data_IF_452597476579
#
_entry.id   IF_452597476579
#
_cell.length_a   1.000
_cell.length_b   1.000
_cell.length_c   1.000
_cell.angle_alpha   90.00
_cell.angle_beta   90.00
_cell.angle_gamma   90.00
#
_symmetry.space_group_name_H-M   'P 1'
#
loop_
_entity.id
_entity.type
_entity.pdbx_description
1 polymer ?
#
# COMPACT_ATOMS: atom_id res chain seq x y z
N UNK A 1 23.78 11.96 -3.45
CA UNK A 1 22.20 10.95 -2.96
C UNK A 1 20.95 12.14 -3.06
N UNK A 2 20.11 11.42 -3.96
CA UNK A 2 18.39 12.57 -4.30
C UNK A 2 17.43 11.77 -3.39
N UNK A 3 16.89 12.39 -2.82
CA UNK A 3 15.78 12.23 -1.87
C UNK A 3 14.44 12.06 -2.69
N UNK A 4 13.68 11.43 -3.14
CA UNK A 4 12.27 11.12 -3.73
C UNK A 4 11.40 10.82 -3.07
N UNK A 5 9.97 11.53 -2.57
CA UNK A 5 9.46 11.54 -1.76
C UNK A 5 8.04 10.17 -2.35
N UNK A 6 8.11 8.97 -1.98
CA UNK A 6 6.86 8.16 -2.42
C UNK A 6 5.66 8.44 -1.76
N UNK A 7 5.27 9.55 -0.84
CA UNK A 7 4.17 9.31 -0.11
C UNK A 7 2.99 10.40 -0.88
N UNK A 8 1.65 10.32 -0.21
CA UNK A 8 0.40 10.43 -1.03
C UNK A 8 0.06 11.78 -0.47
N UNK A 9 0.14 13.00 -0.56
CA UNK A 9 -0.50 13.88 -0.27
C UNK A 9 -1.93 13.50 0.88
N UNK A 10 -1.98 14.34 2.08
CA UNK A 10 -2.88 14.51 3.32
C UNK A 10 -3.01 15.80 3.43
N UNK A 11 -4.72 15.81 2.96
CA UNK A 11 -5.65 17.01 3.43
C UNK A 11 -6.64 16.24 4.33
N UNK A 12 -7.80 17.64 4.07
CA UNK A 12 -9.11 17.10 4.58
C UNK A 12 -9.77 16.48 4.16
N UNK A 13 -9.65 15.94 2.85
CA UNK A 13 -10.75 15.28 1.90
C UNK A 13 -9.70 14.08 1.23
N UNK A 14 -8.33 13.77 2.24
CA UNK A 14 -8.00 12.55 2.02
C UNK A 14 -8.73 11.43 2.59
N UNK A 15 -9.19 10.34 1.94
CA UNK A 15 -9.87 8.91 1.67
C UNK A 15 -9.08 8.47 2.93
N UNK A 16 -10.30 7.82 3.46
CA UNK A 16 -9.67 6.27 4.19
C UNK A 16 -10.48 4.87 3.57
N UNK A 17 -9.64 4.14 4.14
CA UNK A 17 -9.99 2.55 3.70
C UNK A 17 -11.56 2.18 3.83
N UNK A 18 -12.29 1.56 2.96
CA UNK A 18 -13.46 1.24 3.11
C UNK A 18 -14.23 1.04 4.36
N UNK A 19 -15.14 1.62 5.51
CA UNK A 19 -15.69 1.27 6.59
C UNK A 19 -14.95 2.28 7.56
N UNK A 20 -13.81 3.00 7.14
CA UNK A 20 -13.04 3.83 8.53
C UNK A 20 -13.96 5.56 8.27
N UNK A 21 -13.87 6.68 8.76
CA UNK A 21 -13.72 7.90 8.79
C UNK A 21 -13.10 8.54 8.14
N UNK A 22 -12.79 9.38 7.39
CA UNK A 22 -11.95 10.21 7.05
C UNK A 22 -11.07 10.96 7.82
N UNK A 23 -10.49 12.01 7.73
CA UNK A 23 -9.84 13.07 8.21
C UNK A 23 -10.75 14.05 9.00
N UNK A 24 -10.71 14.24 10.02
CA UNK A 24 -11.19 15.74 10.38
C UNK A 24 -9.82 16.83 10.99
N UNK A 25 -10.23 18.08 10.06
CA UNK A 25 -8.62 18.38 10.69
C UNK A 25 -9.35 20.33 11.36
N UNK A 26 -9.12 20.91 12.06
CA UNK A 26 -9.51 21.64 12.42
C UNK A 26 -8.54 23.40 12.75
N UNK A 27 -8.76 24.28 12.61
CA UNK A 27 -7.85 25.65 13.68
C UNK A 27 -8.06 25.76 14.69
N UNK A 28 -7.10 25.32 15.57
CA UNK A 28 -7.23 26.06 17.22
C UNK A 28 -6.89 27.14 17.36
N UNK A 29 -6.07 27.58 16.81
CA UNK A 29 -5.26 28.70 16.90
C UNK A 29 -5.47 29.37 15.90
N UNK A 30 -4.72 30.71 15.59
CA UNK A 30 -4.77 31.67 14.27
C UNK A 30 -3.85 32.59 14.56
N UNK A 31 -3.07 32.83 13.75
CA UNK A 31 -1.70 33.56 13.54
C UNK A 31 -2.31 34.87 13.86
N UNK A 32 -3.87 35.52 13.45
CA UNK A 32 -3.95 36.72 13.92
C UNK A 32 -4.58 37.30 14.95
N UNK A 33 -4.55 36.15 15.34
CA UNK A 33 -5.30 36.46 17.26
C UNK A 33 -4.01 35.89 17.99
N UNK A 34 -3.65 34.87 17.81
CA UNK A 34 -2.90 34.17 19.17
C UNK A 34 -1.41 34.21 18.78
N UNK A 35 -0.76 34.51 17.46
CA UNK A 35 0.40 34.94 17.18
C UNK A 35 1.03 33.36 17.04
N UNK A 36 0.56 32.63 16.90
CA UNK A 36 0.97 31.05 16.49
C UNK A 36 -0.63 30.67 15.69
N UNK A 37 0.33 29.73 14.78
CA UNK A 37 -0.71 28.87 14.12
C UNK A 37 -1.20 27.51 14.88
N UNK A 38 -1.72 26.59 15.49
CA UNK A 38 -1.91 25.37 15.35
C UNK A 38 -3.42 24.23 14.91
N UNK A 39 -3.20 23.47 14.82
CA UNK A 39 -4.42 22.48 13.70
C UNK A 39 -4.38 21.12 15.16
N UNK A 40 -5.55 21.10 15.09
CA UNK A 40 -6.10 19.97 15.49
C UNK A 40 -6.94 18.44 14.76
N UNK A 41 -6.33 17.18 14.88
CA UNK A 41 -6.70 16.25 13.50
C UNK A 41 -6.65 14.85 14.29
N UNK A 42 -8.28 14.08 13.89
CA UNK A 42 -8.90 13.44 14.54
C UNK A 42 -8.59 12.65 13.04
N UNK A 43 -7.98 11.20 13.05
CA UNK A 43 -8.29 10.22 12.06
C UNK A 43 -8.42 8.63 12.53
N UNK A 44 -8.43 8.16 11.69
CA UNK A 44 -8.61 6.74 11.51
C UNK A 44 -6.26 6.80 11.39
N UNK A 45 -5.88 5.22 11.26
CA UNK A 45 -4.93 5.30 11.25
C UNK A 45 -4.21 4.50 9.44
N UNK A 46 -5.14 4.14 8.91
CA UNK A 46 -5.81 3.46 7.79
C UNK A 46 -5.66 4.90 6.59
N UNK A 47 -4.96 5.79 6.80
CA UNK A 47 -5.71 6.76 5.73
C UNK A 47 -4.25 7.43 5.33
N UNK A 48 -4.05 7.62 4.01
CA UNK A 48 -3.00 8.14 2.79
C UNK A 48 -2.30 6.89 2.86
N UNK A 49 -0.52 7.80 2.77
CA UNK A 49 0.53 6.29 2.77
C UNK A 49 0.45 6.08 4.35
N UNK A 50 0.44 5.00 4.57
CA UNK A 50 0.56 4.17 6.04
C UNK A 50 1.55 3.15 6.58
N UNK A 51 2.21 2.97 6.81
CA UNK A 51 2.53 1.14 7.77
C UNK A 51 1.82 0.73 8.46
N UNK A 52 1.24 -0.32 8.41
CA UNK A 52 0.30 -1.58 9.07
C UNK A 52 1.51 -2.84 9.64
N UNK A 53 1.18 -2.18 10.83
CA UNK A 53 2.02 -3.73 11.89
C UNK A 53 1.67 -4.96 12.19
N UNK A 54 2.13 -6.41 12.12
CA UNK A 54 1.19 -7.40 12.65
C UNK A 54 0.12 -7.58 13.49
N UNK A 55 0.35 -6.42 14.76
CA UNK A 55 -0.95 -6.12 15.35
C UNK A 55 -2.32 -5.59 15.02
N UNK A 56 -2.37 -5.23 13.81
CA UNK A 56 -3.71 -4.78 13.03
C UNK A 56 -4.31 -6.15 12.73
N UNK A 57 -3.87 -7.46 12.55
CA UNK A 57 -4.30 -8.48 12.23
C UNK A 57 -4.28 -10.07 13.16
N UNK A 58 -3.01 -10.14 13.90
CA UNK A 58 -2.38 -10.66 14.85
C UNK A 58 -2.48 -10.18 16.47
N UNK A 59 -3.28 -11.01 17.27
CA UNK A 59 -3.47 -10.90 18.46
C UNK A 59 -2.13 -11.01 19.02
N UNK A 60 -1.27 -10.15 19.62
CA UNK A 60 -0.19 -9.93 20.58
C UNK A 60 0.94 -10.28 19.66
N UNK A 61 0.57 -9.22 18.04
CA UNK A 61 1.43 -8.86 17.58
C UNK A 61 1.93 -8.00 17.90
N UNK A 62 3.60 -7.74 17.17
CA UNK A 62 3.96 -6.41 16.82
C UNK A 62 3.34 -5.40 16.64
N UNK A 63 3.53 -4.02 17.58
CA UNK A 63 2.76 -2.17 17.44
C UNK A 63 4.23 -1.48 15.89
N UNK A 64 3.35 -0.65 15.95
CA UNK A 64 4.79 0.03 15.01
C UNK A 64 5.80 0.64 16.07
N UNK A 65 5.63 0.97 17.44
CA UNK A 65 6.73 1.28 18.18
C UNK A 65 7.55 0.39 18.63
N UNK A 66 7.90 -0.95 18.16
CA UNK A 66 8.40 -2.12 18.46
C UNK A 66 9.50 -2.34 17.30
N UNK A 67 8.95 -1.76 16.25
CA UNK A 67 9.78 -1.91 14.56
C UNK A 67 11.23 -1.14 15.03
N UNK A 68 12.37 -1.62 15.08
CA UNK A 68 13.37 -0.99 14.62
C UNK A 68 13.64 -0.14 13.02
N UNK A 69 14.69 1.12 13.18
CA UNK A 69 14.60 1.67 12.30
C UNK A 69 15.39 0.71 11.09
N UNK A 70 16.39 -0.05 11.88
CA UNK A 70 16.88 -0.92 10.63
C UNK A 70 16.07 -2.07 9.54
N UNK A 71 15.18 -2.40 10.34
CA UNK A 71 14.32 -2.82 9.93
C UNK A 71 13.67 -2.16 8.55
N UNK A 72 13.07 -0.80 9.07
CA UNK A 72 12.14 -0.13 7.93
C UNK A 72 13.21 0.78 6.74
N UNK A 73 14.68 0.28 7.04
CA UNK A 73 15.33 0.88 5.92
C UNK A 73 16.00 -0.22 5.33
N UNK A 74 16.14 -0.02 3.88
CA UNK A 74 16.81 -1.14 3.46
C UNK A 74 16.68 -1.00 1.76
N UNK A 75 17.59 -1.75 0.90
CA UNK A 75 17.78 -2.67 -0.39
C UNK A 75 16.15 -2.59 -0.56
N UNK A 76 15.42 -1.63 -1.55
CA UNK A 76 14.52 -2.14 -2.02
C UNK A 76 14.15 -2.60 -3.70
N UNK A 77 13.73 -3.34 -4.22
CA UNK A 77 13.63 -3.54 -5.63
C UNK A 77 11.93 -2.87 -6.31
N UNK A 78 11.67 -2.19 -6.81
CA UNK A 78 10.70 -1.36 -7.25
C UNK A 78 10.30 -1.81 -8.81
N UNK A 79 8.71 -2.78 -8.86
CA UNK A 79 8.38 -3.34 -9.58
C UNK A 79 6.97 -3.10 -10.15
N UNK A 80 7.36 -2.72 -12.15
CA UNK A 80 6.48 -1.81 -12.27
C UNK A 80 5.33 -3.18 -13.11
N UNK A 81 3.77 -3.51 -12.30
CA UNK A 81 3.08 -4.14 -13.05
C UNK A 81 2.88 -3.39 -13.88
N UNK A 82 2.19 -1.77 -14.21
CA UNK A 82 1.37 -1.64 -15.03
C UNK A 82 2.10 -1.76 -16.39
N UNK A 83 3.25 -2.02 -16.39
CA UNK A 83 3.97 -2.07 -17.62
C UNK A 83 4.06 -3.06 -18.43
N UNK A 84 3.27 -4.19 -17.36
CA UNK A 84 3.07 -5.71 -17.92
C UNK A 84 2.08 -5.76 -18.29
N UNK A 85 0.81 -5.09 -18.07
CA UNK A 85 -0.30 -4.86 -18.92
C UNK A 85 -1.28 -5.45 -17.35
N UNK A 86 -1.22 -5.40 -16.25
CA UNK A 86 -1.76 -5.60 -15.19
C UNK A 86 -2.96 -4.31 -14.66
N UNK A 87 -4.12 -4.55 -15.09
CA UNK A 87 -5.23 -3.99 -14.37
C UNK A 87 -5.97 -3.51 -13.79
N UNK A 88 -7.40 -3.29 -14.06
CA UNK A 88 -8.77 -3.36 -13.20
C UNK A 88 -8.96 -4.87 -12.90
N UNK A 89 -9.03 -4.69 -11.53
CA UNK A 89 -9.25 -6.23 -11.27
C UNK A 89 -8.30 -7.58 -11.55
N UNK A 90 -7.10 -6.76 -12.12
CA UNK A 90 -6.42 -8.10 -12.37
C UNK A 90 -6.05 -8.62 -11.06
N UNK A 91 -5.40 -10.29 -11.32
CA UNK A 91 -4.48 -11.30 -10.58
C UNK A 91 -3.09 -11.01 -11.21
N UNK A 92 -2.12 -10.57 -9.97
CA UNK A 92 -0.94 -10.78 -9.98
C UNK A 92 0.00 -12.33 -9.42
N UNK A 93 0.88 -12.71 -9.71
CA UNK A 93 1.14 -13.94 -9.02
C UNK A 93 2.77 -13.80 -9.50
N UNK A 94 3.86 -14.63 -8.54
CA UNK A 94 5.15 -14.71 -8.82
C UNK A 94 5.91 -14.85 -9.81
N UNK A 95 4.81 -15.06 -11.16
CA UNK A 95 5.58 -14.78 -12.52
C UNK A 95 5.72 -13.83 -13.25
N UNK A 96 5.16 -12.78 -12.65
CA UNK A 96 5.21 -11.35 -13.07
C UNK A 96 6.30 -10.47 -12.52
N UNK A 97 6.79 -10.96 -11.18
CA UNK A 97 8.29 -11.01 -10.06
C UNK A 97 9.16 -11.29 -10.94
N UNK A 98 8.86 -12.62 -11.41
CA UNK A 98 10.01 -13.25 -11.46
C UNK A 98 10.55 -12.87 -13.36
N UNK A 99 9.39 -12.24 -14.33
CA UNK A 99 9.35 -11.85 -15.38
C UNK A 99 10.26 -10.66 -15.46
N UNK A 100 10.02 -9.84 -14.19
CA UNK A 100 10.79 -8.51 -13.93
C UNK A 100 12.10 -8.84 -13.58
N UNK A 101 12.36 -10.02 -12.90
CA UNK A 101 14.00 -10.12 -12.78
C UNK A 101 14.88 -10.29 -14.06
N UNK A 102 13.83 -11.36 -15.02
CA UNK A 102 14.65 -11.75 -16.18
C UNK A 102 14.72 -10.21 -17.21
N UNK A 103 13.86 -9.03 -17.11
CA UNK A 103 13.48 -8.12 -18.36
C UNK A 103 14.67 -7.19 -17.49
N UNK A 104 14.78 -6.80 -16.08
CA UNK A 104 15.45 -5.69 -15.74
C UNK A 104 17.29 -6.42 -15.65
N UNK A 105 17.51 -7.76 -15.50
CA UNK A 105 18.61 -8.34 -14.90
C UNK A 105 18.78 -7.91 -13.10
N UNK A 106 17.86 -7.77 -12.82
CA UNK A 106 18.05 -7.14 -11.45
C UNK A 106 17.31 -8.66 -10.69
N UNK A 107 17.93 -8.77 -9.50
CA UNK A 107 17.03 -9.85 -8.58
C UNK A 107 16.28 -9.41 -7.20
N UNK A 108 15.60 -9.99 -6.79
CA UNK A 108 14.55 -9.82 -5.53
C UNK A 108 15.41 -10.80 -4.31
N UNK A 109 16.18 -10.15 -3.87
CA UNK A 109 17.37 -11.27 -2.86
C UNK A 109 16.26 -11.12 -1.64
N UNK A 110 16.71 -12.47 -0.94
CA UNK A 110 16.62 -12.44 0.90
C UNK A 110 16.83 -11.13 1.71
N UNK A 111 15.51 -10.68 2.42
CA UNK A 111 15.82 -9.29 3.31
C UNK A 111 15.61 -7.71 2.63
N UNK A 112 15.54 -7.92 0.85
CA UNK A 112 14.92 -6.95 0.33
C UNK A 112 13.70 -6.78 0.46
N UNK A 113 13.19 -4.95 0.28
CA UNK A 113 11.44 -4.86 0.15
C UNK A 113 11.22 -4.77 -1.25
N UNK A 114 9.88 -5.41 -1.27
CA UNK A 114 8.74 -5.32 -2.24
C UNK A 114 8.55 -3.68 -2.83
N UNK A 115 9.05 -3.06 -3.45
CA UNK A 115 8.17 -2.19 -3.94
C UNK A 115 6.89 -2.52 -5.12
N UNK A 116 5.62 -2.60 -4.88
CA UNK A 116 4.55 -2.91 -6.42
C UNK A 116 3.94 -1.48 -6.74
N UNK A 117 4.72 -1.36 -8.07
CA UNK A 117 3.87 -0.49 -8.81
C UNK A 117 2.80 -1.02 -9.91
N UNK A 118 1.43 -0.16 -9.71
CA UNK A 118 0.29 -1.28 -10.46
C UNK A 118 -0.17 -0.26 -11.16
N UNK A 119 0.50 1.70 -10.84
CA UNK A 119 -0.09 2.74 -11.29
C UNK A 119 -1.55 3.27 -10.89
N UNK A 120 -2.25 2.75 -10.12
CA UNK A 120 -2.89 3.57 -9.46
C UNK A 120 -2.69 4.45 -8.14
N UNK A 121 -1.53 4.70 -8.27
CA UNK A 121 -1.64 6.26 -7.68
C UNK A 121 -2.16 7.23 -8.03
N UNK A 122 -1.71 7.26 -9.63
CA UNK A 122 -2.53 8.05 -10.36
C UNK A 122 -4.02 8.71 -10.45
N UNK A 123 -5.21 7.62 -10.04
CA UNK A 123 -6.34 7.39 -9.43
C UNK A 123 -6.40 8.15 -8.39
N UNK A 124 -5.22 8.73 -7.57
CA UNK A 124 -5.87 8.86 -6.02
C UNK A 124 -6.15 9.87 -5.85
N UNK A 125 -7.71 10.35 -4.88
CA UNK A 125 -8.68 11.26 -5.33
C UNK A 125 -7.70 13.10 -4.55
N UNK A 126 -6.74 12.84 -3.62
CA UNK A 126 -5.74 14.41 -3.62
C UNK A 126 -4.36 14.23 -4.23
N UNK A 127 -4.76 14.46 -5.25
CA UNK A 127 -3.82 14.48 -6.67
C UNK A 127 -3.90 15.66 -6.84
N UNK A 128 -3.25 16.46 -6.37
CA UNK A 128 -3.60 17.45 -7.13
C UNK A 128 -2.72 17.91 -8.39
N UNK A 129 -2.05 17.64 -8.47
CA UNK A 129 -1.29 17.85 -9.63
C UNK A 129 -1.70 17.70 -10.76
N UNK A 130 -2.57 16.36 -10.83
CA UNK A 130 -3.21 16.14 -12.14
C UNK A 130 -4.60 15.31 -11.87
N UNK A 131 -5.39 16.64 -11.82
CA UNK A 131 -7.08 15.98 -11.06
C UNK A 131 -7.45 15.26 -12.30
N UNK A 132 -7.07 15.43 -13.90
CA UNK A 132 -7.97 14.52 -14.72
C UNK A 132 -7.94 13.17 -14.76
N UNK A 133 -7.15 12.60 -13.79
CA UNK A 133 -6.90 11.23 -13.52
C UNK A 133 -7.66 11.01 -12.17
N UNK A 134 -8.11 11.60 -11.58
CA UNK A 134 -8.33 11.18 -9.85
C UNK A 134 -10.29 10.55 -10.64
N UNK A 135 -10.22 9.05 -9.79
CA UNK A 135 -10.75 8.17 -9.88
C UNK A 135 -11.05 7.33 -8.63
N UNK A 136 -11.82 7.51 -7.39
CA UNK A 136 -11.62 7.16 -6.16
C UNK A 136 -12.06 5.62 -6.55
N UNK A 137 -13.28 5.32 -7.26
CA UNK A 137 -13.74 4.02 -7.17
C UNK A 137 -12.84 2.77 -8.29
N UNK A 138 -11.57 3.68 -8.84
CA UNK A 138 -11.03 2.55 -9.50
C UNK A 138 -9.90 2.88 -8.56
N UNK A 139 -9.28 3.57 -8.15
CA UNK A 139 -8.02 3.71 -6.79
C UNK A 139 -8.33 2.32 -5.84
N UNK A 140 -9.52 2.71 -5.07
CA UNK A 140 -9.92 2.20 -4.02
C UNK A 140 -10.60 0.51 -4.31
N UNK A 141 -11.45 -0.06 -6.04
CA UNK A 141 -12.15 -0.92 -5.88
C UNK A 141 -11.76 -1.70 -6.91
N UNK A 142 -10.63 -1.18 -8.00
CA UNK A 142 -10.51 -1.57 -9.11
C UNK A 142 -9.22 -1.96 -9.47
N UNK A 143 -8.17 -1.77 -8.41
CA UNK A 143 -6.91 -2.28 -8.52
C UNK A 143 -6.54 -3.49 -8.66
N UNK A 144 -5.44 -4.24 -9.16
CA UNK A 144 -5.26 -5.23 -9.08
C UNK A 144 -4.62 -5.88 -8.05
N UNK A 145 -4.80 -7.17 -7.51
CA UNK A 145 -3.93 -7.74 -6.77
C UNK A 145 -3.73 -9.05 -6.39
N UNK A 146 -3.05 -9.52 -5.03
CA UNK A 146 -2.20 -10.37 -5.72
C UNK A 146 -2.95 -12.08 -5.57
N UNK A 147 -2.55 -12.96 -5.95
CA UNK A 147 -3.07 -14.63 -5.83
C UNK A 147 -2.09 -14.79 -4.31
N UNK A 148 -2.98 -15.80 -3.92
CA UNK A 148 -2.24 -16.57 -2.43
C UNK A 148 -0.76 -17.40 -3.34
N UNK A 149 -0.94 -17.38 -4.41
CA UNK A 149 0.96 -17.84 -4.56
C UNK A 149 1.78 -17.00 -4.67
N UNK A 150 1.50 -15.64 -4.61
CA UNK A 150 1.87 -14.83 -4.54
C UNK A 150 2.36 -14.41 -3.08
N UNK A 151 1.53 -14.47 -2.14
CA UNK A 151 1.94 -14.02 -0.49
C UNK A 151 2.82 -15.69 0.06
N UNK A 152 2.46 -16.82 -0.59
CA UNK A 152 3.60 -17.71 -0.19
C UNK A 152 5.15 -17.23 -0.83
N UNK A 153 4.76 -17.09 -2.02
CA UNK A 153 6.25 -16.80 -2.43
C UNK A 153 7.12 -15.21 -1.61
N UNK A 154 6.36 -14.47 -1.39
CA UNK A 154 6.78 -13.62 -0.68
C UNK A 154 7.60 -14.17 0.39
N UNK A 155 6.85 -15.31 1.20
CA UNK A 155 7.77 -16.01 2.52
C UNK A 155 9.07 -16.66 2.04
N UNK A 156 9.20 -17.39 1.10
CA UNK A 156 9.86 -17.79 0.23
C UNK A 156 11.23 -17.73 0.04
N UNK A 157 10.91 -16.70 -0.73
CA UNK A 157 12.26 -15.48 -1.28
C UNK A 157 12.43 -14.97 0.22
N UNK A 158 11.52 -14.26 1.53
CA UNK A 158 12.05 -13.94 2.24
C UNK A 158 12.12 -12.12 2.13
N UNK A 159 11.19 -11.69 1.60
CA UNK A 159 11.15 -10.35 1.54
C UNK A 159 11.05 -9.85 2.80
N UNK A 160 11.71 -8.35 3.05
CA UNK A 160 11.50 -8.22 4.23
C UNK A 160 10.53 -7.68 4.57
N UNK A 161 9.69 -6.69 3.58
CA UNK A 161 8.15 -6.17 3.74
C UNK A 161 7.93 -5.83 2.29
N UNK A 162 6.54 -5.19 2.69
CA UNK A 162 6.07 -4.68 1.21
C UNK A 162 5.72 -3.31 0.65
N UNK A 163 5.58 -2.74 -0.14
CA UNK A 163 4.77 -1.35 -0.27
C UNK A 163 4.28 -1.31 -1.49
N UNK A 164 2.79 -1.30 -1.75
CA UNK A 164 2.48 -1.10 -3.13
C UNK A 164 1.34 0.67 -3.27
N UNK A 165 1.20 0.94 -4.09
CA UNK A 165 0.43 2.44 -4.69
C UNK A 165 -0.97 2.05 -5.00
N UNK A 166 -1.29 1.60 -4.52
CA UNK A 166 -3.41 1.26 -4.45
C UNK A 166 -3.66 1.47 -2.85
N UNK A 167 -5.11 1.16 -2.57
CA UNK A 167 -5.17 1.39 -1.57
C UNK A 167 -5.51 0.16 -0.90
N UNK A 168 -5.09 -0.46 -0.90
CA UNK A 168 -4.66 -1.75 -0.25
C UNK A 168 -3.54 -2.83 -0.91
N UNK A 169 -3.24 -3.82 0.03
CA UNK A 169 -1.89 -5.06 -0.86
C UNK A 169 -2.84 -6.01 -0.70
N UNK A 170 -3.64 -6.21 -0.08
CA UNK A 170 -5.17 -7.47 -0.82
C UNK A 170 -5.70 -6.93 -2.31
N UNK A 171 -6.04 -7.79 -2.57
CA UNK A 171 -7.39 -7.94 -4.28
C UNK A 171 -8.61 -6.99 -3.57
N UNK A 172 -8.76 -6.22 -3.80
CA UNK A 172 -10.23 -5.47 -2.78
C UNK A 172 -11.26 -6.09 -3.06
N UNK A 173 -11.50 -7.36 -3.99
CA UNK A 173 -12.38 -8.21 -3.80
C UNK A 173 -12.46 -9.77 -3.17
N UNK A 174 -10.97 -9.34 -2.52
CA UNK A 174 -11.07 -9.99 -1.26
C UNK A 174 -10.94 -9.61 0.52
N UNK A 175 -11.56 -8.38 0.35
CA UNK A 175 -11.87 -7.87 1.49
C UNK A 175 -13.37 -7.36 1.69
N UNK A 176 -13.52 -7.11 2.64
CA UNK A 176 -14.75 -6.00 2.60
C UNK A 176 -15.31 -5.61 1.60
N UNK A 177 -14.70 -4.96 0.69
CA UNK A 177 -15.35 -3.99 -0.27
C UNK A 177 -16.17 -4.88 -1.43
N UNK A 178 -15.72 -6.09 -1.26
CA UNK A 178 -16.82 -6.66 -2.24
C UNK A 178 -18.44 -7.37 -1.87
N UNK A 179 -18.80 -6.96 -0.17
CA UNK A 179 -19.73 -7.08 -0.05
C UNK A 179 -20.40 -5.55 0.31
N UNK A 180 -19.60 -4.69 0.33
CA UNK A 180 -20.25 -3.02 0.42
C UNK A 180 -20.58 -3.22 -1.50
N UNK A 181 -19.74 -3.32 -2.47
CA UNK A 181 -20.06 -2.73 -3.85
C UNK A 181 -20.30 -4.29 -4.43
N UNK A 182 -21.33 -4.47 -4.20
CA UNK A 182 -21.87 -6.24 -4.75
C UNK A 182 -21.79 -5.98 -6.54
N UNK A 183 -22.16 -4.46 -6.79
CA UNK A 183 -21.98 -4.44 -8.50
C UNK A 183 -20.48 -4.46 -8.98
N UNK A 184 -19.36 -3.80 -8.18
CA UNK A 184 -18.17 -4.14 -8.22
C UNK A 184 -17.57 -5.37 -8.38
N UNK A 185 -18.36 -6.35 -7.66
CA UNK A 185 -17.77 -7.97 -7.63
C UNK A 185 -18.01 -8.39 -8.92
N UNK A 186 -19.97 -8.07 -9.06
CA UNK A 186 -20.08 -8.41 -10.37
C UNK A 186 -19.32 -8.40 -11.88
N UNK A 187 -18.57 -7.14 -11.71
CA UNK A 187 -17.92 -6.44 -12.82
C UNK A 187 -16.06 -7.29 -12.79
N UNK A 188 -15.95 -7.42 -11.41
CA UNK A 188 -14.52 -8.55 -11.26
C UNK A 188 -15.02 -9.99 -11.83
N UNK A 189 -16.22 -10.46 -11.39
CA UNK A 189 -16.49 -11.91 -11.86
C UNK A 189 -16.16 -11.83 -13.40
N UNK A 190 -16.88 -11.01 -14.02
CA UNK A 190 -17.23 -11.17 -14.99
C UNK A 190 -15.22 -11.00 -16.34
N UNK A 191 -14.63 -9.86 -15.64
CA UNK A 191 -13.44 -10.02 -15.97
C UNK A 191 -12.34 -11.03 -15.70
N UNK A 192 -12.46 -11.71 -14.59
CA UNK A 192 -11.86 -12.87 -14.46
C UNK A 192 -11.97 -13.94 -14.86
N UNK A 193 -13.87 -14.36 -15.27
CA UNK A 193 -14.04 -15.41 -15.84
C UNK A 193 -14.49 -16.52 -14.86
N UNK A 194 -14.45 -16.21 -13.25
CA UNK A 194 -14.80 -17.29 -12.50
C UNK A 194 -15.52 -16.49 -11.41
N UNK A 195 -16.12 -17.21 -10.57
CA UNK A 195 -16.67 -16.55 -9.19
C UNK A 195 -15.46 -15.89 -8.58
N UNK A 196 -15.74 -14.88 -7.76
CA UNK A 196 -15.03 -14.68 -6.75
C UNK A 196 -14.84 -15.50 -5.43
N UNK A 197 -15.64 -16.50 -4.96
CA UNK A 197 -15.19 -17.38 -3.65
C UNK A 197 -14.51 -18.22 -4.38
N UNK A 198 -14.48 -18.68 -5.78
CA UNK A 198 -13.23 -19.51 -6.40
C UNK A 198 -12.04 -18.94 -6.53
N UNK A 199 -11.90 -17.64 -6.44
CA UNK A 199 -10.65 -16.98 -6.94
C UNK A 199 -10.02 -16.67 -5.47
N UNK A 200 -11.10 -16.15 -4.94
CA UNK A 200 -10.52 -16.00 -3.41
C UNK A 200 -11.48 -16.32 -2.18
N UNK A 201 -11.22 -18.30 -1.80
CA UNK A 201 -11.87 -19.05 -0.83
C UNK A 201 -12.14 -18.28 0.68
N UNK A 202 -12.51 -18.57 1.46
CA UNK A 202 -12.57 -17.77 2.83
C UNK A 202 -11.55 -17.72 3.15
N UNK A 203 -10.93 -19.05 3.22
CA UNK A 203 -9.67 -19.39 4.36
C UNK A 203 -8.28 -18.65 3.44
N UNK A 204 -8.70 -18.09 2.71
CA UNK A 204 -7.60 -16.79 1.90
C UNK A 204 -7.88 -15.62 2.15
N UNK A 205 -9.51 -14.95 2.90
CA UNK A 205 -9.63 -13.59 3.64
C UNK A 205 -8.14 -12.65 3.80
N UNK A 206 -8.65 -11.62 2.87
CA UNK A 206 -7.14 -10.78 3.25
C UNK A 206 -5.69 -11.40 3.50
N UNK A 207 -5.34 -12.44 2.37
CA UNK A 207 -4.34 -13.15 2.31
C UNK A 207 -2.89 -12.61 2.54
N UNK A 208 -2.95 -11.03 2.38
CA UNK A 208 -1.41 -10.51 2.70
C UNK A 208 -1.39 -10.23 3.86
N UNK A 209 -2.35 -9.80 4.35
CA UNK A 209 -2.75 -8.84 5.94
C UNK A 209 -2.42 -10.73 6.58
N UNK A 210 -3.41 -11.43 6.42
CA UNK A 210 -3.41 -12.84 7.34
C UNK A 210 -2.47 -13.88 7.32
N UNK A 211 -2.08 -14.13 6.35
CA UNK A 211 -0.24 -15.16 5.87
C UNK A 211 0.71 -14.10 6.44
N UNK A 212 0.80 -12.95 6.07
CA UNK A 212 2.22 -12.48 6.20
C UNK A 212 2.48 -11.84 7.61
N UNK A 213 1.68 -11.38 8.18
CA UNK A 213 1.84 -10.26 9.72
C UNK A 213 2.32 -11.63 10.69
N UNK A 214 2.16 -12.81 10.86
CA UNK A 214 2.67 -13.74 11.28
C UNK A 214 4.16 -13.92 11.65
N UNK A 215 4.64 -13.29 10.35
CA UNK A 215 6.02 -13.86 9.73
C UNK A 215 6.76 -12.28 9.78
N UNK A 216 5.94 -11.35 10.88
CA UNK A 216 6.56 -10.13 10.89
C UNK A 216 6.72 -9.24 9.21
N UNK A 217 6.30 -9.63 7.87
CA UNK A 217 5.88 -9.24 6.76
C UNK A 217 5.08 -8.19 6.59
N UNK A 218 5.91 -6.98 7.18
CA UNK A 218 4.37 -5.64 7.14
C UNK A 218 4.42 -5.20 6.19
N UNK A 219 3.92 -4.03 5.72
CA UNK A 219 3.26 -3.38 4.26
C UNK A 219 2.85 -1.97 4.46
N UNK A 220 3.23 -1.30 3.47
CA UNK A 220 3.05 0.25 3.37
C UNK A 220 1.87 0.10 2.56
N UNK A 221 0.62 0.56 2.36
CA UNK A 221 -0.34 1.19 1.41
C UNK A 221 -0.20 2.73 1.46
N UNK A 222 -1.09 2.72 -0.42
CA UNK A 222 -0.99 4.05 -0.72
C UNK A 222 0.48 4.83 -0.89
N UNK A 223 1.33 4.07 -1.82
CA UNK A 223 2.51 4.37 -2.18
C UNK A 223 1.88 5.72 -3.26
N UNK A 224 2.32 7.09 -3.54
CA UNK A 224 2.53 7.96 -4.53
C UNK A 224 3.59 8.82 -4.88
N UNK A 225 3.15 10.35 -4.69
CA UNK A 225 4.82 10.87 -4.98
C UNK A 225 5.34 11.06 -5.97
N UNK A 226 6.65 10.67 -6.28
CA UNK A 226 7.46 10.79 -6.98
C UNK A 226 7.67 9.10 -7.49
N UNK A 227 6.35 8.20 -7.22
CA UNK A 227 6.90 7.01 -7.61
C UNK A 227 7.48 6.61 -9.15
N UNK A 228 7.28 6.89 -10.00
CA UNK A 228 7.74 7.29 -11.30
C UNK A 228 8.94 6.74 -12.05
N UNK A 229 9.79 8.12 -10.50
CA UNK A 229 11.17 8.34 -10.76
C UNK A 229 12.10 6.83 -10.88
N UNK A 230 11.15 6.01 -9.68
CA UNK A 230 12.11 4.73 -9.58
C UNK A 230 11.98 3.58 -10.11
N UNK A 231 10.67 3.22 -10.85
CA UNK A 231 10.14 2.31 -11.54
C UNK A 231 11.14 1.05 -12.32
N UNK A 232 11.32 0.20 -11.74
CA UNK A 232 12.07 -1.12 -12.51
C UNK A 232 13.74 -0.53 -11.88
N UNK A 233 13.66 -0.21 -11.23
CA UNK A 233 15.35 0.08 -10.26
C UNK A 233 15.14 -0.78 -9.21
N UNK A 234 16.58 -1.31 -8.92
CA UNK A 234 17.38 -1.54 -7.27
C UNK A 234 17.26 -0.35 -6.35
N UNK A 235 16.80 0.09 -5.49
CA UNK A 235 17.40 1.56 -4.78
C UNK A 235 17.05 1.16 -3.04
N UNK A 236 18.18 2.30 -2.48
CA UNK A 236 17.41 2.48 -1.32
C UNK A 236 16.06 2.41 -0.67
N UNK A 237 15.31 2.36 0.01
CA UNK A 237 13.57 3.37 0.33
C UNK A 237 13.85 2.86 1.71
N UNK A 238 12.90 3.71 2.72
CA UNK A 238 12.78 3.96 4.09
C UNK A 238 11.45 3.95 4.11
N UNK A 239 10.99 3.69 5.44
CA UNK A 239 9.37 4.16 5.67
C UNK A 239 9.53 4.59 7.10
N UNK A 240 9.21 5.89 7.34
CA UNK A 240 9.16 6.53 8.57
C UNK A 240 7.85 6.87 9.40
N UNK A 241 7.22 5.71 10.23
CA UNK A 241 6.13 6.04 10.97
C UNK A 241 6.77 6.88 12.07
N UNK A 242 5.29 7.56 12.51
CA UNK A 242 4.93 7.99 13.86
C UNK A 242 5.48 6.52 14.65
N UNK A 243 6.63 7.21 15.67
CA UNK A 243 6.88 6.19 16.66
C UNK A 243 6.35 6.29 17.99
N UNK A 244 4.59 5.26 17.63
CA UNK A 244 4.01 5.12 18.43
C UNK A 244 3.89 3.54 18.42
N UNK A 245 3.75 3.84 20.44
CA UNK A 245 3.70 2.66 21.04
C UNK A 245 1.89 2.29 21.29
N UNK A 246 1.69 1.13 20.96
CA UNK A 246 0.66 0.32 20.58
C UNK A 246 -0.24 1.49 19.81
N UNK A 247 0.19 1.32 18.41
CA UNK A 247 -0.21 1.73 17.52
C UNK A 247 -0.21 0.38 16.69
N UNK A 248 -1.08 -0.27 15.97
CA UNK A 248 -1.39 -1.03 14.74
C UNK A 248 -1.03 -0.69 13.46
N UNK A 249 -1.33 0.67 13.15
CA UNK A 249 -0.61 0.89 11.65
C UNK A 249 -0.27 2.72 12.54
N UNK A 250 0.35 3.09 10.98
CA UNK A 250 0.49 4.46 11.37
C UNK A 250 0.82 4.99 10.17
N UNK A 251 0.44 6.53 9.76
CA UNK A 251 1.14 7.70 8.89
C UNK A 251 2.46 7.48 8.71
N UNK A 252 3.06 7.39 7.75
CA UNK A 252 4.08 7.29 7.41
C UNK A 252 4.51 8.20 6.45
N UNK A 253 6.42 8.81 6.02
CA UNK A 253 6.55 9.52 4.86
C UNK A 253 7.75 8.04 4.14
N UNK A 254 6.82 7.55 3.21
CA UNK A 254 8.03 6.70 2.22
C UNK A 254 9.42 7.15 1.56
N UNK A 255 10.24 7.16 1.21
CA UNK A 255 11.48 7.88 0.52
C UNK A 255 12.47 7.00 0.47
N UNK A 256 12.51 6.98 -1.40
CA UNK A 256 13.32 6.52 -2.21
C UNK A 256 14.84 7.62 -2.41
N UNK A 257 15.82 6.55 -1.68
CA UNK A 257 17.37 7.45 -1.67
C UNK A 257 18.02 6.96 -3.11
N UNK A 258 18.52 7.58 -3.75
CA UNK A 258 18.90 7.26 -5.13
C UNK A 258 20.25 8.08 -5.47
N UNK A 259 21.38 7.45 -6.00
CA UNK A 259 22.83 8.26 -6.49
C UNK A 259 22.42 9.42 -7.81
#
# INVERSE_FOLDING_TARGET
>A
MKFLDLTQDFSLHTPAFAGYPGPAIRWIKRLAFEKAGGQEITMTLHVSTHLDAPAHFLSGGKFIGDLPLEFLVGPACVVDLERMGIGDYDLYGPEHFEQWERDTGHRIERGDILVIHTGYHKYYPENWKDRSEVDETRYFIRHPGPTRAFAEWVLERGVRWLAIDAGTTDHPMNTVIRRIRADEAEEAEKKLGRTLDEVFPKADYQIMHTLLFPHDVVHIENLGGQIDEVLDRKILFGCYPWRFQGGEAAPCRAVAMIE
#
